data_IF_077354422428
#
_entry.id   IF_077354422428
#
_cell.length_a   1.000
_cell.length_b   1.000
_cell.length_c   1.000
_cell.angle_alpha   90.00
_cell.angle_beta   90.00
_cell.angle_gamma   90.00
#
_symmetry.space_group_name_H-M   'P 1'
#
loop_
_entity.id
_entity.type
_entity.pdbx_description
1 polymer ?
#
# COMPACT_ATOMS: atom_id res chain seq x y z
N UNK A 1 -26.45 -19.82 -8.56
CA UNK A 1 -25.12 -20.03 -9.44
C UNK A 1 -25.73 -19.12 -10.67
N UNK A 2 -25.29 -18.13 -10.37
CA UNK A 2 -24.66 -17.28 -11.32
C UNK A 2 -23.18 -17.70 -12.29
N UNK A 3 -24.05 -18.08 -13.96
CA UNK A 3 -22.74 -18.35 -14.43
C UNK A 3 -21.71 -16.56 -14.70
N UNK A 4 -20.63 -16.66 -14.44
CA UNK A 4 -19.74 -15.43 -14.61
C UNK A 4 -19.36 -15.86 -16.36
N UNK A 5 -20.08 -14.93 -16.93
CA UNK A 5 -20.16 -14.47 -18.01
C UNK A 5 -18.91 -14.36 -18.55
N UNK A 6 -18.15 -14.71 -19.46
CA UNK A 6 -16.72 -14.47 -20.58
C UNK A 6 -16.26 -13.53 -20.89
N UNK A 7 -17.03 -12.01 -20.58
CA UNK A 7 -16.99 -10.88 -20.43
C UNK A 7 -16.01 -10.22 -19.35
N UNK A 8 -15.06 -10.64 -19.28
CA UNK A 8 -14.07 -10.91 -18.33
C UNK A 8 -13.16 -9.50 -18.99
N UNK A 9 -13.43 -8.44 -18.99
CA UNK A 9 -12.54 -7.12 -19.04
C UNK A 9 -11.31 -7.20 -18.91
N UNK A 10 -10.24 -8.06 -18.18
CA UNK A 10 -9.06 -8.12 -17.59
C UNK A 10 -8.79 -9.06 -18.65
N UNK A 11 -7.22 -8.14 -18.96
CA UNK A 11 -6.08 -9.02 -19.74
C UNK A 11 -5.60 -10.28 -19.15
N UNK A 12 -6.09 -11.11 -20.25
CA UNK A 12 -5.11 -12.60 -19.97
C UNK A 12 -3.85 -12.51 -19.69
N UNK A 13 -3.21 -11.13 -19.56
CA UNK A 13 -1.42 -11.23 -19.04
C UNK A 13 -1.66 -10.70 -17.81
N UNK A 14 -2.23 -10.11 -17.00
CA UNK A 14 -2.36 -10.31 -15.72
C UNK A 14 -2.51 -11.69 -15.14
N UNK A 15 -2.88 -12.65 -15.44
CA UNK A 15 -2.83 -13.40 -14.94
C UNK A 15 -1.68 -14.96 -15.15
N UNK A 16 -0.53 -13.83 -16.03
CA UNK A 16 0.37 -14.68 -15.53
C UNK A 16 1.60 -14.42 -14.37
N UNK A 17 2.41 -15.06 -14.04
CA UNK A 17 3.31 -14.75 -12.97
C UNK A 17 3.96 -13.14 -13.18
N UNK A 18 4.22 -12.42 -14.19
CA UNK A 18 4.44 -11.55 -14.80
C UNK A 18 4.02 -10.47 -14.84
N UNK A 19 2.58 -10.70 -15.15
CA UNK A 19 1.50 -9.78 -14.84
C UNK A 19 0.76 -9.65 -14.02
N UNK A 20 1.05 -10.56 -13.15
CA UNK A 20 0.41 -10.05 -11.78
C UNK A 20 1.15 -9.62 -10.85
N UNK A 21 3.02 -9.49 -10.73
CA UNK A 21 4.18 -8.68 -10.16
C UNK A 21 3.53 -7.71 -10.77
N UNK A 22 3.62 -7.30 -12.08
CA UNK A 22 3.69 -5.66 -12.72
C UNK A 22 2.69 -5.34 -12.22
N UNK A 23 0.97 -5.79 -12.16
CA UNK A 23 0.13 -5.23 -11.82
C UNK A 23 0.07 -4.86 -10.24
N UNK A 24 0.59 -5.19 -9.30
CA UNK A 24 1.30 -5.47 -7.95
C UNK A 24 2.02 -4.28 -7.84
N UNK A 25 3.13 -4.27 -8.29
CA UNK A 25 3.38 -3.25 -7.81
C UNK A 25 2.85 -1.48 -8.75
N UNK A 26 2.17 -1.65 -9.75
CA UNK A 26 1.55 -0.45 -10.39
C UNK A 26 0.63 -0.19 -9.49
N UNK A 27 0.00 -0.91 -8.68
CA UNK A 27 -0.91 -0.50 -7.86
C UNK A 27 -0.29 0.19 -6.69
N UNK A 28 0.38 -0.63 -5.88
CA UNK A 28 1.06 0.48 -4.53
C UNK A 28 2.14 1.50 -5.43
N UNK A 29 3.28 1.18 -6.27
CA UNK A 29 3.63 2.49 -6.60
C UNK A 29 2.45 3.81 -6.50
N UNK A 30 1.60 3.57 -7.31
CA UNK A 30 0.45 4.48 -7.73
C UNK A 30 -0.24 5.16 -6.13
N UNK A 31 -0.08 3.83 -5.46
CA UNK A 31 -0.89 4.27 -4.29
C UNK A 31 0.16 5.19 -3.02
N UNK A 32 1.51 4.74 -3.32
CA UNK A 32 2.70 5.59 -2.82
C UNK A 32 2.97 6.90 -3.24
N UNK A 33 3.05 7.12 -4.62
CA UNK A 33 3.29 8.05 -5.62
C UNK A 33 1.78 9.18 -5.62
N UNK A 34 0.42 9.12 -5.25
CA UNK A 34 -0.27 9.86 -4.96
C UNK A 34 -0.07 10.66 -3.69
N UNK A 35 -0.22 10.27 -2.88
CA UNK A 35 -0.07 11.04 -1.29
C UNK A 35 0.99 11.93 -1.22
N UNK A 36 2.12 11.67 -1.84
CA UNK A 36 3.35 11.76 -1.56
C UNK A 36 3.28 13.44 -3.00
N UNK A 37 2.77 13.01 -4.05
CA UNK A 37 3.05 14.17 -4.99
C UNK A 37 1.88 14.84 -4.52
N UNK A 38 0.52 14.52 -4.58
CA UNK A 38 -0.85 14.97 -4.80
C UNK A 38 -1.16 15.91 -3.38
N UNK A 39 -0.46 15.98 -1.80
CA UNK A 39 -0.55 16.42 -0.60
C UNK A 39 -1.77 17.43 -0.75
N UNK A 40 -1.39 18.62 -1.60
CA UNK A 40 -2.60 19.41 -1.37
C UNK A 40 -4.05 19.50 -2.15
N UNK A 41 -3.92 18.38 -2.73
CA UNK A 41 -4.96 17.99 -3.96
C UNK A 41 -6.15 16.68 -3.01
N UNK A 42 -5.31 16.28 -1.78
CA UNK A 42 -5.88 15.13 -0.93
C UNK A 42 -6.97 15.81 0.37
N UNK A 43 -6.73 17.20 0.65
CA UNK A 43 -8.13 17.36 1.60
C UNK A 43 -9.54 16.55 1.64
N UNK A 44 -10.21 16.65 0.34
CA UNK A 44 -11.56 15.78 -0.70
C UNK A 44 -11.19 14.19 0.04
N UNK A 45 -9.82 13.61 -0.28
CA UNK A 45 -10.16 11.86 -0.51
C UNK A 45 -10.26 11.86 1.51
N UNK A 46 -9.48 13.17 2.18
CA UNK A 46 -9.66 13.00 3.70
C UNK A 46 -10.99 13.24 4.49
N UNK A 47 -11.80 14.26 3.69
CA UNK A 47 -13.05 14.54 4.08
C UNK A 47 -14.13 13.30 3.96
N UNK A 48 -13.88 12.87 2.43
CA UNK A 48 -14.76 11.70 2.36
C UNK A 48 -14.71 10.31 2.69
N UNK A 49 -13.51 10.05 3.28
CA UNK A 49 -12.58 9.05 3.63
C UNK A 49 -13.93 7.67 4.78
N UNK A 50 -14.64 8.41 5.55
CA UNK A 50 -15.70 7.31 6.18
C UNK A 50 -16.66 6.67 5.25
N UNK A 51 -17.55 7.68 4.75
CA UNK A 51 -18.36 7.32 3.16
C UNK A 51 -17.48 6.83 2.10
N UNK A 52 -16.49 6.47 1.82
CA UNK A 52 -15.58 5.46 0.82
C UNK A 52 -15.59 4.30 1.60
N UNK A 53 -14.76 4.67 2.96
CA UNK A 53 -14.67 3.31 3.58
C UNK A 53 -16.31 2.05 3.98
N UNK A 54 -17.37 3.01 4.21
CA UNK A 54 -18.42 2.18 4.58
C UNK A 54 -19.19 2.25 2.91
N UNK A 55 -18.91 2.17 2.00
CA UNK A 55 -19.57 2.51 0.71
C UNK A 55 -18.22 0.89 0.39
N UNK A 56 -17.02 0.53 -0.22
CA UNK A 56 -16.21 -0.02 -0.06
C UNK A 56 -16.45 -1.18 0.33
N UNK A 57 -17.10 -1.40 1.42
CA UNK A 57 -17.31 -2.37 2.43
C UNK A 57 -18.37 -3.23 2.28
N UNK A 58 -19.70 -1.91 1.70
CA UNK A 58 -21.05 -2.54 1.72
C UNK A 58 -20.48 -3.04 0.11
N UNK A 59 -19.99 -2.11 -1.00
CA UNK A 59 -19.81 -2.73 -2.29
C UNK A 59 -19.06 -4.12 -2.59
N UNK A 60 -17.85 -4.49 -1.84
CA UNK A 60 -17.41 -5.87 -1.78
C UNK A 60 -18.16 -6.88 -0.99
N UNK A 61 -18.52 -6.81 -0.16
CA UNK A 61 -19.23 -7.88 0.27
C UNK A 61 -21.00 -8.21 0.11
N UNK A 62 -21.54 -6.98 -1.27
CA UNK A 62 -22.09 -7.19 -1.86
C UNK A 62 -22.11 -7.91 -3.14
N UNK A 63 -20.69 -8.03 -3.40
CA UNK A 63 -20.07 -8.31 -4.75
C UNK A 63 -20.62 -7.36 -6.02
N UNK A 64 -20.87 -6.01 -5.63
CA UNK A 64 -21.53 -4.73 -6.78
C UNK A 64 -20.21 -4.16 -6.78
N UNK A 65 -20.44 -3.39 -8.15
CA UNK A 65 -21.23 -3.38 -9.20
C UNK A 65 -20.71 -4.91 -10.18
N UNK A 66 -22.12 -5.74 -10.22
CA UNK A 66 -21.52 -7.26 -10.95
C UNK A 66 -20.81 -6.81 -12.12
N UNK A 67 -20.52 -5.77 -13.15
CA UNK A 67 -19.84 -5.41 -14.17
C UNK A 67 -18.14 -5.54 -13.70
N UNK A 68 -17.73 -5.38 -12.62
CA UNK A 68 -16.77 -4.83 -12.18
C UNK A 68 -15.95 -6.03 -11.26
N UNK A 69 -15.44 -7.02 -11.53
CA UNK A 69 -14.70 -7.81 -10.78
C UNK A 69 -14.54 -7.15 -9.10
N UNK A 70 -14.81 -8.27 -8.16
CA UNK A 70 -15.04 -7.81 -6.74
C UNK A 70 -13.29 -7.67 -6.22
N UNK A 71 -12.52 -8.19 -6.52
CA UNK A 71 -11.30 -7.82 -6.10
C UNK A 71 -10.71 -6.62 -6.89
N UNK A 72 -11.18 -5.91 -7.87
CA UNK A 72 -10.81 -4.42 -8.21
C UNK A 72 -11.43 -3.41 -7.60
N UNK A 73 -12.68 -3.90 -7.28
CA UNK A 73 -13.38 -2.97 -6.37
C UNK A 73 -12.52 -3.08 -4.70
N UNK A 74 -12.35 -4.13 -4.34
CA UNK A 74 -11.41 -4.25 -3.25
C UNK A 74 -10.32 -3.73 -3.36
N UNK A 75 -9.30 -3.57 -3.99
CA UNK A 75 -8.31 -3.50 -4.50
C UNK A 75 -8.13 -1.49 -4.82
N UNK A 76 -9.67 -1.01 -5.32
CA UNK A 76 -9.51 0.63 -5.21
C UNK A 76 -9.75 0.89 -4.22
N UNK A 77 -10.77 0.27 -2.85
CA UNK A 77 -10.67 0.51 -1.87
C UNK A 77 -9.51 0.68 -1.15
N UNK A 78 -8.54 -0.52 -1.22
CA UNK A 78 -7.33 -0.50 -0.99
C UNK A 78 -6.49 0.71 -0.90
N UNK A 79 -6.39 0.80 -1.98
CA UNK A 79 -5.65 1.52 -2.44
C UNK A 79 -5.91 3.21 -2.16
N UNK A 80 -6.80 3.63 -1.85
CA UNK A 80 -7.93 4.51 -0.94
C UNK A 80 -7.53 4.75 0.34
N UNK A 81 -7.32 3.76 1.05
CA UNK A 81 -7.10 3.63 2.18
C UNK A 81 -5.85 3.78 2.42
N UNK A 82 -4.52 3.40 1.67
CA UNK A 82 -3.09 3.43 1.48
C UNK A 82 -2.78 5.06 1.20
N UNK A 83 -3.70 5.79 0.35
CA UNK A 83 -3.76 7.04 -0.04
C UNK A 83 -4.27 7.82 1.49
N UNK A 84 -5.19 7.68 1.73
CA UNK A 84 -5.67 8.37 2.90
C UNK A 84 -4.74 8.14 4.08
N UNK A 85 -4.00 7.02 4.67
CA UNK A 85 -3.98 6.71 5.89
C UNK A 85 -2.30 7.50 5.70
N UNK A 86 -1.56 7.23 4.13
CA UNK A 86 -0.39 8.45 4.11
C UNK A 86 -0.16 9.56 4.37
N UNK A 87 -1.35 10.38 3.47
CA UNK A 87 -1.60 11.43 3.89
C UNK A 87 -1.59 11.67 5.65
N UNK A 88 -2.29 10.97 6.05
CA UNK A 88 -2.66 11.42 7.83
C UNK A 88 -1.49 11.74 8.65
N UNK A 89 -0.98 10.41 7.84
CA UNK A 89 0.37 10.02 9.28
C UNK A 89 1.66 10.74 8.65
N UNK A 90 1.54 11.40 7.19
CA UNK A 90 2.43 12.36 7.03
C UNK A 90 2.83 13.58 7.26
N UNK A 91 1.46 14.05 7.51
CA UNK A 91 0.79 15.69 7.64
C UNK A 91 0.94 15.30 9.42
N UNK A 92 0.34 15.04 9.92
CA UNK A 92 0.45 14.67 11.64
C UNK A 92 1.64 14.20 12.33
N UNK A 93 2.58 13.47 11.77
CA UNK A 93 3.37 13.62 12.53
C UNK A 93 4.27 13.70 12.02
N UNK A 94 6.01 14.72 13.07
CA UNK A 94 7.00 15.22 12.65
C UNK A 94 8.07 13.56 12.12
N UNK A 95 9.25 14.66 11.30
CA UNK A 95 9.85 13.06 10.50
C UNK A 95 10.33 12.86 10.76
N UNK A 96 11.14 13.11 12.26
CA UNK A 96 12.06 12.22 13.22
C UNK A 96 11.04 11.42 13.78
N UNK A 97 9.81 11.55 14.66
CA UNK A 97 9.03 10.92 15.32
C UNK A 97 8.29 9.73 14.65
N UNK A 98 8.12 10.06 13.24
CA UNK A 98 7.77 9.23 12.08
C UNK A 98 9.23 8.27 11.89
N UNK A 99 9.70 8.45 11.47
CA UNK A 99 10.88 7.53 11.22
C UNK A 99 11.62 6.92 12.47
N UNK A 100 11.45 7.35 13.60
CA UNK A 100 11.19 6.25 14.92
C UNK A 100 10.39 5.24 15.35
N UNK A 101 8.78 5.56 15.06
CA UNK A 101 7.57 5.16 14.77
C UNK A 101 8.08 4.01 13.79
N UNK A 102 8.36 4.12 12.30
CA UNK A 102 8.89 3.19 11.55
C UNK A 102 9.59 2.50 11.37
N UNK A 103 10.82 2.54 12.59
CA UNK A 103 11.63 1.44 12.60
C UNK A 103 11.04 0.90 14.20
N UNK A 104 10.26 1.19 14.69
CA UNK A 104 9.51 0.09 15.55
C UNK A 104 8.54 -0.53 14.72
N UNK A 105 7.95 -0.56 13.74
CA UNK A 105 7.23 -0.95 13.20
C UNK A 105 8.02 -2.20 12.46
N UNK A 106 9.26 -2.05 12.05
CA UNK A 106 9.79 -2.80 11.39
C UNK A 106 10.23 -3.86 12.09
N UNK A 107 10.27 -3.59 13.85
CA UNK A 107 10.70 -4.71 14.67
C UNK A 107 9.49 -5.66 14.85
N UNK A 108 8.06 -4.74 14.83
CA UNK A 108 7.12 -5.49 15.21
C UNK A 108 6.47 -6.08 13.69
N UNK A 109 6.98 -5.85 13.04
CA UNK A 109 6.31 -6.89 11.50
C UNK A 109 7.01 -8.34 11.33
N UNK A 110 8.53 -7.97 11.66
CA UNK A 110 9.38 -9.05 11.58
C UNK A 110 8.96 -10.27 12.70
N UNK A 111 8.78 -9.77 14.17
CA UNK A 111 8.12 -10.55 15.12
C UNK A 111 6.90 -10.94 14.44
N UNK A 112 6.10 -10.61 13.97
CA UNK A 112 4.82 -10.51 13.92
C UNK A 112 4.31 -12.05 12.43
N UNK A 113 5.16 -11.51 11.66
CA UNK A 113 5.70 -13.07 10.75
C UNK A 113 6.13 -13.96 11.07
N UNK A 114 6.98 -14.22 12.11
CA UNK A 114 7.73 -14.99 12.65
C UNK A 114 6.97 -15.65 13.61
N UNK A 115 5.63 -15.08 14.59
CA UNK A 115 4.46 -15.50 15.30
C UNK A 115 3.81 -16.35 14.60
N UNK A 116 3.52 -16.11 12.97
CA UNK A 116 2.52 -16.30 12.83
C UNK A 116 0.98 -15.21 13.02
N UNK A 117 0.92 -14.61 13.61
CA UNK A 117 0.04 -13.62 14.27
C UNK A 117 -1.10 -13.15 12.78
N UNK A 118 0.48 -12.53 11.76
CA UNK A 118 -0.37 -11.60 10.60
C UNK A 118 -1.20 -12.50 10.02
N UNK A 119 -0.64 -13.95 9.56
CA UNK A 119 -1.88 -14.32 8.73
C UNK A 119 -3.59 -14.74 9.74
N UNK A 120 -2.74 -14.91 10.40
CA UNK A 120 -4.64 -14.59 11.99
C UNK A 120 -5.52 -13.56 11.89
N UNK A 121 -4.71 -12.67 11.46
CA UNK A 121 -5.34 -11.31 11.41
C UNK A 121 -5.96 -11.06 9.58
N UNK A 122 -5.33 -11.36 9.04
CA UNK A 122 -5.34 -11.50 7.86
C UNK A 122 -6.76 -12.08 7.01
N UNK A 123 -6.63 -13.44 7.45
CA UNK A 123 -7.36 -14.19 7.23
C UNK A 123 -9.36 -13.52 7.78
N UNK A 124 -8.81 -12.61 9.36
CA UNK A 124 -10.10 -12.63 9.83
C UNK A 124 -10.86 -10.86 8.98
N UNK A 125 -9.80 -10.18 9.24
CA UNK A 125 -10.25 -8.83 7.66
C UNK A 125 -10.75 -9.71 6.55
N UNK A 126 -10.28 -10.54 5.65
CA UNK A 126 -10.74 -11.38 4.43
C UNK A 126 -12.08 -11.61 4.94
N UNK A 127 -12.20 -12.46 5.75
CA UNK A 127 -13.86 -12.96 6.21
C UNK A 127 -14.71 -11.23 6.69
N UNK A 128 -14.53 -10.71 7.17
CA UNK A 128 -15.40 -9.33 7.43
C UNK A 128 -15.14 -8.41 5.89
N UNK A 129 -14.44 -8.86 5.02
CA UNK A 129 -14.75 -7.86 3.70
C UNK A 129 -13.81 -6.55 3.66
N UNK A 130 -13.06 -6.61 4.86
CA UNK A 130 -12.08 -5.04 4.87
C UNK A 130 -11.33 -5.24 4.05
N UNK A 131 -11.24 -4.00 3.77
CA UNK A 131 -9.99 -4.01 2.34
C UNK A 131 -9.06 -3.53 2.92
N UNK A 132 -8.08 -4.32 3.79
CA UNK A 132 -6.54 -3.60 4.39
C UNK A 132 -5.60 -4.58 3.78
N UNK A 133 -5.91 -5.14 2.51
CA UNK A 133 -4.82 -5.53 1.34
C UNK A 133 -4.61 -5.54 0.45
N UNK A 134 -3.79 -5.55 -0.35
CA UNK A 134 -3.92 -5.69 -2.18
C UNK A 134 -3.54 -6.93 -2.54
N UNK A 135 -5.13 -7.32 -3.12
CA UNK A 135 -5.06 -8.86 -3.94
C UNK A 135 -4.79 -8.97 -5.67
N UNK A 136 -3.85 -9.84 -5.93
CA UNK A 136 -4.24 -10.01 -7.44
C UNK A 136 -4.52 -11.80 -7.58
N UNK A 137 -5.68 -11.85 -8.11
CA UNK A 137 -5.86 -13.13 -8.24
C UNK A 137 -4.81 -14.02 -9.32
N UNK A 138 -4.85 -15.17 -8.84
CA UNK A 138 -3.59 -16.02 -9.64
C UNK A 138 -4.46 -16.93 -11.41
N UNK A 139 -5.56 -16.54 -11.42
CA UNK A 139 -6.88 -17.67 -12.12
C UNK A 139 -7.84 -16.56 -12.56
N UNK A 140 -8.27 -16.88 -13.66
CA UNK A 140 -9.34 -16.10 -14.11
C UNK A 140 -10.74 -16.72 -13.65
N UNK A 141 -10.54 -17.66 -13.16
CA UNK A 141 -11.75 -18.43 -12.07
C UNK A 141 -11.78 -18.40 -10.72
N UNK A 142 -10.87 -17.03 -10.34
CA UNK A 142 -10.95 -16.58 -9.19
C UNK A 142 -12.49 -15.48 -8.95
N UNK A 143 -13.08 -16.79 -7.96
CA UNK A 143 -14.16 -15.85 -7.25
C UNK A 143 -13.93 -15.16 -5.48
N UNK A 144 -14.09 -14.01 -5.54
CA UNK A 144 -13.88 -13.37 -4.43
C UNK A 144 -15.03 -14.25 -3.09
N UNK A 145 -15.95 -14.72 -3.13
CA UNK A 145 -16.45 -15.32 -2.28
C UNK A 145 -16.01 -16.72 -2.00
N UNK A 146 -15.78 -17.47 -3.35
CA UNK A 146 -14.96 -18.68 -2.86
C UNK A 146 -13.99 -18.58 -2.20
N UNK A 147 -13.18 -17.58 -2.53
CA UNK A 147 -12.42 -17.36 -1.59
C UNK A 147 -12.28 -17.11 -0.13
N UNK A 148 -13.24 -16.44 0.38
CA UNK A 148 -13.67 -15.48 1.49
C UNK A 148 -14.27 -17.44 1.90
N UNK A 149 -14.88 -17.78 1.42
CA UNK A 149 -15.39 -19.26 2.08
C UNK A 149 -14.24 -20.10 2.25
N UNK A 150 -13.08 -20.51 1.33
CA UNK A 150 -11.95 -20.83 2.01
C UNK A 150 -10.90 -20.79 2.97
N UNK A 151 -10.66 -19.11 2.78
CA UNK A 151 -10.46 -18.21 4.32
C UNK A 151 -10.91 -18.70 5.11
N UNK A 152 -12.14 -18.71 5.11
CA UNK A 152 -13.23 -19.27 6.70
C UNK A 152 -13.03 -20.46 7.24
N UNK A 153 -12.55 -21.47 6.29
CA UNK A 153 -12.41 -22.80 6.58
C UNK A 153 -11.50 -23.46 7.16
N UNK A 154 -10.20 -22.69 6.02
CA UNK A 154 -8.97 -23.28 6.16
C UNK A 154 -8.03 -22.96 5.93
N UNK A 155 -8.57 -20.91 6.50
CA UNK A 155 -7.64 -20.06 6.64
C UNK A 155 -6.56 -19.78 5.04
N UNK A 156 -5.27 -19.36 5.36
CA UNK A 156 -4.91 -18.95 4.25
C UNK A 156 -4.16 -19.69 3.47
N UNK A 157 -4.11 -21.04 4.01
CA UNK A 157 -2.60 -22.19 3.96
C UNK A 157 -4.01 -23.11 2.65
N UNK A 158 -4.97 -22.96 2.35
CA UNK A 158 -5.92 -23.79 2.18
C UNK A 158 -6.12 -22.61 0.34
N UNK A 159 -5.30 -21.71 0.50
CA UNK A 159 -5.36 -21.07 -0.78
C UNK A 159 -4.34 -22.02 -1.79
N UNK A 160 -3.34 -22.34 -0.97
CA UNK A 160 -1.99 -22.67 -2.05
C UNK A 160 -2.50 -24.07 -2.67
N UNK A 161 -1.89 -24.09 -4.01
CA UNK A 161 -2.48 -24.66 -5.33
C UNK A 161 -3.98 -24.55 -5.66
N UNK A 162 -4.67 -24.02 -4.83
CA UNK A 162 -6.35 -23.42 -5.39
C UNK A 162 -6.02 -22.78 -6.40
N UNK A 163 -7.39 -22.76 -7.40
CA UNK A 163 -7.73 -21.98 -8.59
C UNK A 163 -8.21 -20.60 -8.11
N UNK A 164 -8.80 -20.49 -6.47
CA UNK A 164 -8.53 -19.18 -5.87
C UNK A 164 -7.37 -18.50 -5.05
N UNK A 165 -5.83 -19.19 -5.55
CA UNK A 165 -5.18 -18.74 -4.93
C UNK A 165 -5.10 -17.05 -5.44
N UNK A 166 -3.99 -16.58 -4.36
CA UNK A 166 -3.45 -14.90 -4.33
C UNK A 166 -2.38 -14.80 -4.21
N UNK A 167 -1.90 -13.44 -4.56
CA UNK A 167 -0.79 -12.28 -4.08
C UNK A 167 -1.53 -11.30 -3.57
N UNK A 168 -0.72 -11.14 -2.05
CA UNK A 168 -0.88 -10.28 -1.29
C UNK A 168 -0.45 -9.25 -0.88
N UNK A 169 -0.36 -8.41 -0.43
CA UNK A 169 0.56 -7.17 0.55
C UNK A 169 -0.83 -6.34 1.44
N UNK A 170 -0.41 -6.43 2.24
CA UNK A 170 -0.35 -5.60 3.59
C UNK A 170 -0.70 -4.27 3.02
N UNK A 171 -2.09 -3.48 3.31
CA UNK A 171 -2.06 -1.90 2.97
C UNK A 171 -0.89 -0.89 3.73
N UNK A 172 -0.40 -2.06 5.09
CA UNK A 172 0.69 -0.88 5.85
C UNK A 172 1.48 -0.74 5.30
N UNK A 173 2.10 -1.76 4.13
CA UNK A 173 3.77 -2.54 3.58
C UNK A 173 3.66 -1.06 2.67
N UNK A 174 2.63 -0.29 1.75
CA UNK A 174 2.11 0.67 1.14
C UNK A 174 2.19 1.96 1.70
N UNK A 175 1.24 2.07 2.69
CA UNK A 175 0.67 3.73 3.30
C UNK A 175 2.13 3.88 4.57
N UNK A 176 2.51 3.37 5.33
CA UNK A 176 3.84 3.61 6.11
C UNK A 176 4.97 4.30 5.13
N UNK A 177 5.73 3.86 4.31
CA UNK A 177 6.38 4.57 3.44
C UNK A 177 6.33 5.16 2.78
N UNK A 178 4.81 5.55 2.63
CA UNK A 178 4.23 6.52 1.60
C UNK A 178 3.99 7.95 2.39
N UNK A 179 3.63 7.68 3.84
CA UNK A 179 3.96 8.82 4.68
C UNK A 179 5.09 9.36 5.15
N UNK A 180 6.18 8.42 5.54
CA UNK A 180 7.43 9.12 5.22
C UNK A 180 7.71 9.83 3.79
N UNK A 181 7.36 9.54 3.00
CA UNK A 181 7.41 10.61 1.37
C UNK A 181 6.75 11.66 2.05
N UNK A 182 5.17 11.99 2.06
CA UNK A 182 4.49 12.76 2.78
C UNK A 182 5.05 13.95 3.43
N UNK A 183 6.14 13.46 4.59
CA UNK A 183 6.55 14.42 5.47
C UNK A 183 7.58 14.75 4.97
N UNK A 184 8.26 13.94 4.35
CA UNK A 184 9.60 14.82 3.85
C UNK A 184 9.14 15.45 2.58
N UNK A 185 8.55 15.84 1.99
CA UNK A 185 7.78 17.08 1.52
C UNK A 185 7.90 18.18 2.06
N UNK A 186 7.73 18.67 3.57
CA UNK A 186 8.54 19.99 4.23
C UNK A 186 9.81 20.02 3.96
N UNK A 187 10.27 19.38 3.59
CA UNK A 187 11.95 19.38 3.64
C UNK A 187 12.57 19.66 2.57
N UNK A 188 13.50 20.76 2.36
CA UNK A 188 14.79 20.95 1.64
C UNK A 188 13.71 22.26 -0.05
N UNK A 189 14.72 22.03 -0.41
CA UNK A 189 14.17 22.87 -1.84
C UNK A 189 12.89 22.59 -2.58
N UNK A 190 11.92 22.99 -3.13
CA UNK A 190 10.45 22.77 -3.28
C UNK A 190 10.63 23.82 -5.22
N UNK A 191 10.68 22.09 -5.80
CA UNK A 191 10.64 22.25 -7.48
C UNK A 191 8.84 22.25 -7.56
N UNK A 192 8.56 23.79 -8.60
CA UNK A 192 7.27 23.48 -9.20
C UNK A 192 7.06 22.46 -10.12
N UNK A 193 6.03 21.55 -10.65
CA UNK A 193 5.81 20.62 -11.52
C UNK A 193 4.60 21.01 -11.79
N UNK A 194 4.55 21.75 -12.85
CA UNK A 194 3.09 22.31 -12.50
C UNK A 194 2.12 23.11 -11.82
N UNK A 195 0.85 22.43 -11.56
CA UNK A 195 0.06 23.03 -10.17
C UNK A 195 0.63 22.14 -8.64
N UNK A 196 1.73 21.28 -8.94
CA UNK A 196 2.28 20.64 -7.86
C UNK A 196 3.57 21.13 -6.96
N UNK A 197 3.77 21.40 -6.00
CA UNK A 197 5.37 21.39 -5.38
C UNK A 197 5.73 20.20 -4.98
N UNK A 198 7.04 19.37 -5.28
CA UNK A 198 7.19 18.69 -4.86
C UNK A 198 8.92 19.13 -4.60
N UNK A 199 9.77 18.67 -3.20
CA UNK A 199 11.17 18.34 -2.92
C UNK A 199 11.61 16.58 -3.22
N UNK A 200 12.94 17.40 -3.57
CA UNK A 200 13.78 16.25 -3.84
C UNK A 200 13.67 15.12 -2.55
N UNK A 201 13.79 15.46 -1.38
CA UNK A 201 13.53 14.13 -0.06
C UNK A 201 12.34 13.77 -0.81
N UNK A 202 11.64 14.12 -0.43
CA UNK A 202 10.04 13.70 -0.69
C UNK A 202 10.05 12.83 -1.95
N UNK A 203 10.45 12.82 -3.68
CA UNK A 203 10.59 12.27 -4.64
C UNK A 203 11.71 10.55 -4.27
N UNK A 204 12.99 11.05 -3.60
CA UNK A 204 13.56 10.10 -3.19
C UNK A 204 13.03 8.77 -2.50
N UNK A 205 12.57 9.69 -1.34
CA UNK A 205 11.92 8.64 -0.32
C UNK A 205 10.36 7.89 -0.80
N UNK A 206 9.81 8.55 -2.09
CA UNK A 206 8.85 7.76 -2.35
C UNK A 206 9.47 6.51 -3.65
N UNK A 207 10.70 7.35 -4.11
CA UNK A 207 11.93 6.49 -5.17
C UNK A 207 11.93 4.83 -4.35
N UNK A 208 12.49 5.29 -3.53
CA UNK A 208 13.03 4.56 -2.22
C UNK A 208 12.46 3.01 -1.90
N UNK A 209 10.96 3.38 -1.68
CA UNK A 209 10.14 3.15 -1.24
C UNK A 209 9.89 2.14 -2.37
N UNK A 210 9.23 2.22 -3.40
CA UNK A 210 9.03 2.11 -4.75
C UNK A 210 9.98 0.64 -5.00
N UNK A 211 10.93 1.38 -5.44
CA UNK A 211 12.07 0.39 -6.05
C UNK A 211 12.31 -0.83 -5.25
N UNK A 212 12.41 -0.61 -3.49
CA UNK A 212 12.83 -1.75 -2.91
C UNK A 212 11.16 -2.72 -2.46
N UNK A 213 10.28 -2.22 -2.59
CA UNK A 213 9.15 -3.36 -3.15
C UNK A 213 8.92 -4.15 -4.29
N UNK A 214 9.33 -3.10 -5.43
CA UNK A 214 9.41 -3.82 -6.35
C UNK A 214 10.57 -4.80 -6.70
N UNK A 215 11.55 -4.49 -6.03
CA UNK A 215 12.60 -6.10 -5.46
C UNK A 215 11.78 -6.86 -5.13
N UNK A 216 11.32 -6.58 -3.87
CA UNK A 216 10.48 -7.93 -2.93
C UNK A 216 9.49 -8.59 -4.10
N UNK A 217 8.93 -7.83 -4.21
CA UNK A 217 7.73 -8.59 -5.75
C UNK A 217 8.58 -9.50 -6.64
N UNK A 218 9.65 -8.70 -7.00
CA UNK A 218 9.64 -9.29 -8.18
C UNK A 218 11.03 -10.67 -7.73
N UNK A 219 11.66 -10.80 -6.52
CA UNK A 219 12.20 -11.90 -5.50
C UNK A 219 11.58 -13.15 -5.79
N UNK A 220 11.95 -14.23 -6.07
CA UNK A 220 11.64 -15.64 -5.81
C UNK A 220 11.54 -16.09 -4.52
N UNK A 221 10.78 -15.73 -3.47
CA UNK A 221 10.75 -16.19 -1.96
C UNK A 221 10.34 -17.21 -1.70
N UNK A 222 11.15 -18.18 -1.18
CA UNK A 222 10.48 -19.23 -0.75
C UNK A 222 9.10 -19.63 0.64
N UNK A 223 9.64 -18.22 1.39
CA UNK A 223 8.34 -18.19 2.22
C UNK A 223 7.74 -16.92 2.23
N UNK A 224 6.49 -16.36 2.72
CA UNK A 224 6.26 -15.07 3.03
C UNK A 224 7.15 -14.05 4.10
N UNK A 225 7.19 -13.02 3.22
CA UNK A 225 8.57 -11.88 3.97
C UNK A 225 7.40 -10.87 4.24
N UNK A 226 7.67 -10.67 5.59
CA UNK A 226 7.48 -9.47 6.15
C UNK A 226 7.50 -7.80 5.52
N UNK A 227 6.76 -7.08 4.69
CA UNK A 227 6.84 -5.95 3.60
C UNK A 227 7.90 -4.76 4.10
N UNK A 228 7.42 -4.78 5.45
CA UNK A 228 7.95 -3.46 6.08
C UNK A 228 9.30 -3.43 6.00
N UNK A 229 10.14 -4.73 6.43
CA UNK A 229 11.76 -4.65 6.54
C UNK A 229 11.90 -4.30 5.08
N UNK A 230 11.26 -3.99 3.46
CA UNK A 230 12.45 -3.87 2.68
C UNK A 230 11.59 -2.71 2.11
N UNK A 231 10.12 -2.49 2.62
CA UNK A 231 9.97 -0.77 1.88
C UNK A 231 10.18 0.10 2.55
N UNK A 232 10.62 0.20 4.27
CA UNK A 232 10.57 1.20 5.23
C UNK A 232 12.30 1.87 5.06
N UNK A 233 13.09 0.53 4.97
CA UNK A 233 14.58 0.60 5.14
C UNK A 233 14.68 1.58 3.44
N UNK A 234 13.96 0.55 2.32
CA UNK A 234 14.08 1.81 0.67
C UNK A 234 13.68 2.75 0.85
N UNK A 235 12.48 3.58 1.92
CA UNK A 235 12.11 4.68 2.04
C UNK A 235 13.46 5.62 2.78
N UNK A 236 13.85 5.14 3.41
CA UNK A 236 14.49 5.90 4.66
C UNK A 236 16.08 5.89 3.87
N UNK A 237 16.53 5.32 3.00
CA UNK A 237 17.60 5.06 2.75
C UNK A 237 17.36 6.44 1.30
N UNK A 238 16.44 6.29 0.71
CA UNK A 238 15.74 7.33 -0.24
C UNK A 238 15.46 8.50 0.54
N UNK A 239 15.05 8.79 2.17
CA UNK A 239 15.18 9.99 2.13
C UNK A 239 16.40 10.45 1.98
N UNK A 240 17.54 9.35 2.98
CA UNK A 240 18.54 9.87 3.33
C UNK A 240 19.46 10.45 1.63
N UNK A 241 19.17 9.86 0.61
CA UNK A 241 19.95 10.72 -0.69
C UNK A 241 19.51 11.70 -0.89
N UNK A 242 18.04 11.99 -0.25
CA UNK A 242 17.49 13.00 -0.80
C UNK A 242 17.63 13.90 -0.13
N UNK A 243 18.28 14.09 0.86
CA UNK A 243 18.90 14.68 2.15
C UNK A 243 20.64 15.75 1.57
N UNK A 244 20.83 14.60 1.25
CA UNK A 244 22.34 14.36 0.33
C UNK A 244 21.94 14.79 -0.78
N UNK A 245 21.40 15.03 -1.41
CA UNK A 245 21.40 16.07 -2.85
C UNK A 245 21.08 17.55 -2.72
N UNK A 246 20.23 17.68 -1.53
CA UNK A 246 19.61 18.76 -1.08
C UNK A 246 20.49 19.98 -0.06
N UNK A 247 21.67 20.90 -0.60
CA UNK A 247 21.85 21.12 0.77
C UNK A 247 20.99 22.16 1.91
N UNK A 248 19.91 23.09 0.95
CA UNK A 248 18.92 23.36 2.16
C UNK A 248 18.40 22.54 2.61
N UNK A 249 17.73 20.43 2.71
CA UNK A 249 17.14 19.98 3.06
C UNK A 249 18.30 19.66 4.76
N UNK A 250 19.43 19.31 4.17
CA UNK A 250 20.39 19.36 5.41
C UNK A 250 19.99 20.21 6.46
N UNK A 251 20.30 21.87 6.27
CA UNK A 251 20.08 22.94 6.85
C UNK A 251 18.82 22.88 7.89
N UNK A 252 17.37 22.52 6.91
CA UNK A 252 16.53 22.23 7.51
C UNK A 252 16.13 21.66 8.77
N UNK A 253 16.92 20.53 8.78
CA UNK A 253 17.05 19.33 9.86
C UNK A 253 17.99 19.75 11.21
N UNK A 254 18.47 21.09 11.06
CA UNK A 254 19.80 21.43 11.98
C UNK A 254 18.80 22.67 13.05
N UNK A 255 18.15 22.92 12.15
CA UNK A 255 17.11 24.47 13.18
C UNK A 255 16.22 23.22 13.72
N UNK A 256 16.01 23.32 15.12
CA UNK A 256 14.39 23.07 15.80
C UNK A 256 13.42 24.26 15.37
N UNK A 257 12.75 23.57 14.49
CA UNK A 257 11.69 24.57 13.88
C UNK A 257 10.47 24.58 15.51
N UNK A 258 11.06 25.57 16.95
CA UNK A 258 10.16 25.48 17.70
C UNK A 258 9.04 26.41 17.31
N UNK A 259 7.92 25.44 17.43
CA UNK A 259 6.34 25.70 17.10
C UNK A 259 6.55 27.47 17.86
N UNK A 260 6.29 28.55 17.61
CA UNK A 260 5.91 29.57 18.28
C UNK A 260 4.16 29.39 18.22
N UNK A 261 3.50 28.78 19.29
CA UNK A 261 2.02 28.66 19.88
C UNK A 261 1.58 30.29 20.21
#
# INVERSE_FOLDING_TARGET
MAQVSETSTVPASIYTPEGRRTLLIAIVSTAIIIPSLLTPYLEPVVTLFPIVAITGVLLVRSGRPARIPTWVVFNTFSAYIIVYAAYSFGTTFQLELLALFLLGMIVYDTLGVKGGQMQSVAGKMIQYGVPLFVMVPHNRAFSFEAFREIVSEEGLEGLHESDHGISMLGVGDGFLPGALAVAAGNLGTQFAIGPVAVSLPQVTTALGAIIALGILMWAELPRAIAALIVSVPGALLGLAVGLLLDPVALESLTVPQIPFF
#
